data_IF_163521350617
#
_entry.id   IF_163521350617
#
_cell.length_a   1.000
_cell.length_b   1.000
_cell.length_c   1.000
_cell.angle_alpha   90.00
_cell.angle_beta   90.00
_cell.angle_gamma   90.00
#
_symmetry.space_group_name_H-M   'P 1'
#
loop_
_entity.id
_entity.type
_entity.pdbx_description
1 polymer ?
#
# COMPACT_ATOMS: atom_id res chain seq x y z
N UNK A 1 11.50 3.13 17.73
CA UNK A 1 10.83 2.75 16.14
C UNK A 1 12.20 2.15 15.84
N UNK A 2 11.28 0.76 15.16
CA UNK A 2 11.84 -0.16 14.66
C UNK A 2 12.53 -0.07 13.40
N UNK A 3 13.71 0.08 12.51
CA UNK A 3 14.25 0.28 11.44
C UNK A 3 12.79 -0.37 10.53
N UNK A 4 12.31 -0.70 10.28
CA UNK A 4 11.16 -1.30 9.54
C UNK A 4 10.07 -0.45 10.12
N UNK A 5 10.07 0.12 11.20
CA UNK A 5 9.05 0.82 11.30
C UNK A 5 8.97 2.26 10.39
N UNK A 6 10.47 2.29 10.29
CA UNK A 6 10.96 3.87 9.62
C UNK A 6 10.69 3.46 7.82
N UNK A 7 11.01 2.85 7.76
CA UNK A 7 10.85 1.91 5.82
C UNK A 7 9.32 2.15 5.90
N UNK A 8 7.89 1.58 6.55
CA UNK A 8 6.61 1.45 6.29
C UNK A 8 6.30 2.74 6.64
N UNK A 9 6.87 3.70 7.59
CA UNK A 9 5.90 4.82 7.69
C UNK A 9 6.82 5.90 6.44
N UNK A 10 8.05 5.51 5.94
CA UNK A 10 8.04 6.63 4.65
C UNK A 10 7.41 5.83 3.44
N UNK A 11 6.85 4.88 3.23
CA UNK A 11 6.45 4.11 2.53
C UNK A 11 4.88 4.32 2.42
N UNK A 12 4.24 4.91 3.22
CA UNK A 12 2.83 5.30 3.40
C UNK A 12 2.44 6.37 2.94
N UNK A 13 3.50 7.61 2.63
CA UNK A 13 2.54 8.76 1.78
C UNK A 13 2.86 8.14 0.18
N UNK A 14 3.94 7.71 -0.09
CA UNK A 14 4.03 7.07 -1.42
C UNK A 14 2.43 6.37 -2.01
N UNK A 15 2.13 5.47 -0.95
CA UNK A 15 1.09 4.97 -1.32
C UNK A 15 -0.13 5.51 -1.61
N UNK A 16 -0.56 6.57 -0.28
CA UNK A 16 -1.15 7.41 -0.54
C UNK A 16 -1.88 8.53 -1.52
N UNK A 17 -0.07 8.61 -1.97
CA UNK A 17 0.09 9.46 -3.00
C UNK A 17 -0.89 8.79 -4.53
N UNK A 18 -0.29 7.24 -4.26
CA UNK A 18 -0.85 6.30 -5.74
C UNK A 18 -2.12 6.28 -5.67
N UNK A 19 -3.00 5.88 -3.99
CA UNK A 19 -4.63 5.48 -4.20
C UNK A 19 -5.57 6.68 -4.56
N UNK A 20 -4.58 8.18 -4.15
CA UNK A 20 -5.37 9.37 -4.15
C UNK A 20 -5.07 9.91 -6.00
N UNK A 21 -4.29 9.56 -6.53
CA UNK A 21 -4.09 9.63 -8.04
C UNK A 21 -5.24 8.60 -8.98
N UNK A 22 -5.28 7.39 -8.09
CA UNK A 22 -6.72 6.35 -8.81
C UNK A 22 -7.81 7.06 -8.25
N UNK A 23 -8.31 7.39 -7.63
CA UNK A 23 -9.63 8.16 -6.97
C UNK A 23 -9.95 8.08 -5.75
N UNK A 24 -9.29 7.29 -5.23
CA UNK A 24 -9.81 6.59 -3.85
C UNK A 24 -9.10 7.87 -3.10
N UNK A 25 -10.18 8.76 -2.18
CA UNK A 25 -10.13 10.06 -1.64
C UNK A 25 -9.96 9.69 0.51
N UNK A 26 -10.83 8.51 0.46
CA UNK A 26 -11.23 8.25 1.93
C UNK A 26 -10.91 6.64 1.94
N UNK A 27 -10.45 6.41 3.45
CA UNK A 27 -10.33 5.29 3.36
C UNK A 27 -10.06 4.65 5.03
N UNK A 28 -10.21 3.83 5.73
CA UNK A 28 -9.83 3.04 7.33
C UNK A 28 -8.40 2.89 7.38
N UNK A 29 -8.05 3.70 8.09
CA UNK A 29 -6.79 3.86 8.78
C UNK A 29 -5.54 2.62 8.01
N UNK A 30 -6.78 1.33 8.87
CA UNK A 30 -6.11 -0.16 8.76
C UNK A 30 -5.96 -0.46 7.35
N UNK A 31 -7.16 -0.13 6.39
CA UNK A 31 -6.74 -0.45 4.84
C UNK A 31 -5.42 -0.09 4.25
N UNK A 32 -5.14 1.02 4.66
CA UNK A 32 -4.08 1.89 4.03
C UNK A 32 -2.75 0.80 4.66
N UNK A 33 -2.67 0.94 5.88
CA UNK A 33 -1.76 0.17 6.63
C UNK A 33 -1.57 -0.99 5.90
N UNK A 34 -2.54 -1.84 5.79
CA UNK A 34 -2.69 -3.22 4.89
C UNK A 34 -1.88 -3.43 3.36
N UNK A 35 -2.03 -2.53 2.86
CA UNK A 35 -1.55 -1.68 1.38
C UNK A 35 -0.35 -1.44 1.34
N UNK A 36 -0.03 -0.82 2.31
CA UNK A 36 1.77 -0.22 2.83
C UNK A 36 2.22 -1.72 3.11
N UNK A 37 1.68 -2.40 4.12
CA UNK A 37 2.74 -4.09 4.06
C UNK A 37 2.30 -4.84 3.34
N UNK A 38 1.49 -4.74 2.51
CA UNK A 38 1.36 -5.61 1.08
C UNK A 38 2.26 -4.80 -0.04
N UNK A 39 2.41 -3.45 -0.06
CA UNK A 39 3.48 -3.66 -0.91
C UNK A 39 5.09 -3.05 -0.27
N UNK A 40 5.12 -2.98 1.03
CA UNK A 40 6.58 -3.12 1.28
C UNK A 40 7.24 -4.98 0.64
N UNK A 41 6.21 -6.10 1.47
CA UNK A 41 6.39 -7.13 1.23
C UNK A 41 6.53 -7.52 -0.56
N UNK A 42 5.76 -6.79 -1.41
CA UNK A 42 6.10 -7.04 -2.53
C UNK A 42 7.68 -6.34 -3.14
N UNK A 43 7.61 -5.39 -2.66
CA UNK A 43 9.59 -4.77 -3.12
C UNK A 43 10.35 -5.65 -2.60
N UNK A 44 10.10 -6.56 -1.47
CA UNK A 44 11.25 -7.37 -1.01
C UNK A 44 11.28 -8.46 -2.43
N UNK A 45 10.03 -9.10 -1.93
CA UNK A 45 9.23 -10.17 -3.30
C UNK A 45 10.20 -9.66 -4.56
N UNK A 46 10.51 -8.79 -4.89
CA UNK A 46 10.89 -8.48 -5.74
C UNK A 46 12.62 -8.20 -6.49
N UNK A 47 12.72 -7.69 -4.93
CA UNK A 47 14.00 -7.73 -4.86
C UNK A 47 14.97 -9.12 -4.88
N UNK A 48 14.32 -10.21 -3.63
CA UNK A 48 14.93 -11.64 -3.69
C UNK A 48 14.79 -12.26 -5.41
N UNK A 49 13.81 -11.77 -6.17
CA UNK A 49 13.60 -12.37 -7.44
C UNK A 49 14.52 -11.65 -8.51
N UNK A 50 14.81 -10.67 -8.52
CA UNK A 50 15.81 -10.19 -8.92
C UNK A 50 17.48 -10.31 -8.73
N UNK A 51 17.75 -10.81 -6.98
CA UNK A 51 18.99 -11.36 -6.79
C UNK A 51 19.50 -12.83 -7.38
N UNK A 52 17.97 -13.39 -7.21
CA UNK A 52 17.88 -15.03 -7.34
C UNK A 52 17.99 -14.93 -8.99
N UNK A 53 17.74 -14.34 -9.87
CA UNK A 53 17.88 -14.33 -11.02
C UNK A 53 19.24 -13.81 -11.67
N UNK A 54 20.05 -12.85 -11.01
CA UNK A 54 21.18 -12.86 -11.43
C UNK A 54 21.87 -13.65 -11.18
N UNK A 55 21.85 -14.42 -10.24
CA UNK A 55 22.97 -15.66 -9.48
C UNK A 55 22.58 -16.79 -10.34
N UNK A 56 21.54 -17.22 -10.81
CA UNK A 56 21.09 -18.12 -11.95
C UNK A 56 21.12 -17.49 -13.48
N UNK A 57 21.44 -16.55 -13.46
CA UNK A 57 21.60 -16.12 -14.93
C UNK A 57 23.65 -16.05 -15.26
N UNK A 58 23.93 -15.91 -14.82
CA UNK A 58 24.77 -14.89 -14.59
C UNK A 58 26.21 -15.70 -13.70
N UNK A 59 25.27 -15.71 -12.36
CA UNK A 59 26.23 -16.16 -11.41
C UNK A 59 27.29 -15.05 -10.44
N UNK A 60 26.29 -14.14 -10.87
CA UNK A 60 27.18 -12.94 -9.84
C UNK A 60 25.90 -12.39 -9.42
N UNK A 61 26.04 -11.42 -7.91
CA UNK A 61 25.05 -10.86 -7.46
C UNK A 61 25.25 -9.24 -7.61
N UNK A 62 25.60 -8.84 -8.62
CA UNK A 62 24.95 -7.96 -9.28
C UNK A 62 24.29 -7.66 -10.16
N UNK A 63 22.94 -7.82 -10.03
CA UNK A 63 21.47 -7.64 -10.97
C UNK A 63 21.77 -6.77 -12.16
N UNK A 64 21.17 -7.42 -13.22
CA UNK A 64 21.49 -5.95 -14.37
C UNK A 64 20.12 -5.97 -14.63
N UNK A 65 19.61 -5.34 -15.97
CA UNK A 65 17.94 -4.55 -16.34
C UNK A 65 17.54 -6.21 -16.75
N UNK A 66 18.11 -7.20 -17.17
CA UNK A 66 17.82 -8.28 -17.86
C UNK A 66 17.02 -8.81 -16.31
N UNK A 67 17.57 -8.99 -15.28
CA UNK A 67 17.08 -9.99 -14.53
C UNK A 67 15.77 -9.16 -13.80
N UNK A 68 16.04 -7.90 -13.37
CA UNK A 68 14.86 -6.94 -13.03
C UNK A 68 13.76 -7.11 -14.06
N UNK A 69 13.92 -7.09 -15.39
CA UNK A 69 12.49 -7.48 -16.17
C UNK A 69 12.20 -8.79 -15.90
N UNK A 70 12.74 -9.64 -16.12
CA UNK A 70 12.95 -11.40 -15.50
C UNK A 70 11.89 -11.24 -13.61
N UNK A 71 12.07 -10.35 -12.77
CA UNK A 71 11.62 -9.96 -11.89
C UNK A 71 10.24 -10.26 -11.50
N UNK A 72 10.09 -8.88 -12.60
CA UNK A 72 8.79 -8.12 -12.82
C UNK A 72 7.90 -9.21 -13.67
N UNK A 73 8.09 -9.76 -14.81
CA UNK A 73 7.81 -11.04 -15.38
C UNK A 73 6.85 -12.39 -13.91
N UNK A 74 8.15 -12.56 -13.43
CA UNK A 74 7.85 -13.13 -12.79
C UNK A 74 6.93 -13.31 -11.14
N UNK A 75 6.62 -11.77 -10.76
CA UNK A 75 6.38 -11.23 -9.83
C UNK A 75 4.23 -10.68 -10.59
N UNK A 76 4.24 -11.21 -11.78
CA UNK A 76 2.88 -10.31 -12.51
C UNK A 76 2.81 -9.11 -12.52
N UNK A 77 4.19 -8.62 -12.79
CA UNK A 77 3.74 -7.12 -13.23
C UNK A 77 3.63 -6.90 -14.54
N UNK A 78 4.86 -7.56 -15.32
CA UNK A 78 5.26 -7.78 -16.79
C UNK A 78 3.99 -8.92 -16.79
N UNK A 79 3.36 -8.88 -17.86
CA UNK A 79 2.27 -9.83 -18.42
C UNK A 79 2.49 -10.03 -19.77
N UNK A 80 2.95 -11.44 -19.73
CA UNK A 80 3.60 -12.05 -21.19
C UNK A 80 2.28 -12.14 -22.30
N UNK A 81 2.40 -11.51 -23.10
CA UNK A 81 0.95 -11.52 -23.70
C UNK A 81 1.01 -13.18 -24.75
N UNK A 82 2.02 -13.92 -24.86
CA UNK A 82 2.03 -15.58 -25.04
C UNK A 82 2.20 -16.04 -23.71
N UNK A 83 1.57 -17.18 -23.60
CA UNK A 83 2.34 -18.69 -23.02
C UNK A 83 3.75 -19.23 -22.90
N UNK A 84 4.04 -19.44 -21.49
CA UNK A 84 5.41 -20.04 -21.63
C UNK A 84 5.57 -21.00 -23.23
N UNK A 85 5.16 -21.36 -23.13
CA UNK A 85 5.36 -22.66 -23.91
C UNK A 85 5.17 -22.11 -25.43
N UNK A 86 3.80 -20.99 -25.92
CA UNK A 86 4.07 -20.75 -27.08
C UNK A 86 5.28 -19.34 -27.34
N UNK A 87 5.61 -18.74 -26.20
CA UNK A 87 6.75 -18.14 -26.46
C UNK A 87 8.38 -19.22 -27.00
N UNK A 88 8.21 -20.34 -26.36
CA UNK A 88 9.44 -21.50 -26.49
C UNK A 88 9.57 -21.90 -28.70
N UNK A 89 7.69 -21.99 -28.75
CA UNK A 89 7.49 -22.72 -29.57
C UNK A 89 7.75 -21.51 -30.95
N UNK A 90 7.18 -20.02 -30.86
CA UNK A 90 8.01 -19.20 -31.69
C UNK A 90 9.27 -18.97 -31.33
N UNK A 91 10.08 -18.71 -30.90
CA UNK A 91 11.45 -18.75 -30.41
C UNK A 91 12.06 -20.06 -31.67
N UNK A 92 11.55 -21.53 -31.47
CA UNK A 92 11.99 -22.42 -32.19
C UNK A 92 11.98 -22.68 -33.44
N UNK A 93 10.67 -21.90 -34.23
CA UNK A 93 10.23 -21.62 -35.20
C UNK A 93 10.92 -20.43 -36.04
N UNK A 94 11.42 -19.57 -35.21
CA UNK A 94 12.14 -18.28 -35.93
C UNK A 94 13.31 -18.87 -36.39
N UNK A 95 12.89 -18.19 -37.47
CA UNK A 95 14.02 -18.16 -38.84
C UNK A 95 14.97 -17.07 -38.39
N UNK A 96 16.46 -17.78 -38.67
CA UNK A 96 17.67 -16.92 -38.27
C UNK A 96 17.66 -15.71 -39.21
N UNK A 97 18.44 -14.43 -38.37
CA UNK A 97 18.11 -13.06 -39.23
C UNK A 97 18.92 -12.98 -40.63
N UNK A 98 20.74 -13.94 -40.53
CA UNK A 98 21.17 -14.29 -41.66
C UNK A 98 20.33 -14.65 -42.68
N UNK A 99 19.04 -15.64 -42.78
CA UNK A 99 18.44 -16.25 -43.75
C UNK A 99 17.59 -15.52 -44.80
N UNK A 100 17.01 -14.12 -44.02
CA UNK A 100 16.26 -12.77 -44.06
C UNK A 100 17.81 -12.32 -45.81
N UNK A 101 16.66 -11.84 -46.89
CA UNK A 101 17.56 -11.22 -47.66
C UNK A 101 18.20 -9.86 -47.48
N UNK A 102 18.95 -9.56 -47.05
CA UNK A 102 19.74 -8.41 -46.75
C UNK A 102 19.82 -7.05 -47.54
N UNK A 103 19.71 -7.34 -49.00
CA UNK A 103 19.71 -6.66 -50.19
C UNK A 103 18.48 -5.96 -50.50
N UNK A 104 17.24 -6.63 -49.75
CA UNK A 104 15.89 -6.35 -49.68
C UNK A 104 15.49 -5.34 -48.82
N UNK A 105 16.23 -5.48 -47.71
CA UNK A 105 16.10 -4.91 -46.21
C UNK A 105 15.08 -5.62 -45.69
N UNK A 106 14.69 -6.70 -45.98
CA UNK A 106 14.22 -7.59 -44.92
C UNK A 106 14.57 -7.95 -43.74
N UNK A 107 15.35 -7.94 -43.70
CA UNK A 107 16.53 -8.54 -42.44
C UNK A 107 16.44 -7.66 -41.41
N UNK A 108 16.24 -6.04 -42.00
CA UNK A 108 16.40 -4.89 -40.92
C UNK A 108 14.93 -4.39 -40.74
N UNK A 109 14.35 -4.75 -41.41
CA UNK A 109 12.11 -4.78 -41.19
C UNK A 109 12.28 -5.95 -40.16
N UNK A 110 12.59 -7.24 -40.29
CA UNK A 110 12.62 -8.85 -39.25
C UNK A 110 13.08 -7.94 -37.97
N UNK A 111 14.10 -7.82 -38.07
CA UNK A 111 14.82 -7.38 -36.51
C UNK A 111 14.14 -6.53 -36.00
N UNK A 112 13.76 -5.14 -36.37
CA UNK A 112 12.69 -3.96 -36.07
C UNK A 112 11.32 -4.75 -35.03
N UNK A 113 10.96 -5.70 -35.98
CA UNK A 113 9.59 -6.59 -35.79
C UNK A 113 9.72 -7.41 -34.04
N UNK A 114 10.84 -8.14 -34.76
CA UNK A 114 10.62 -8.59 -33.03
C UNK A 114 11.37 -7.59 -31.96
N UNK A 115 12.22 -6.91 -32.48
CA UNK A 115 12.46 -5.74 -31.02
C UNK A 115 11.33 -5.28 -30.70
N UNK A 116 10.22 -4.74 -31.41
CA UNK A 116 8.96 -4.35 -30.71
C UNK A 116 8.22 -5.17 -30.27
N UNK A 117 8.49 -6.53 -30.79
CA UNK A 117 7.60 -7.50 -30.14
C UNK A 117 7.92 -8.03 -28.69
N UNK A 118 9.51 -8.31 -28.79
CA UNK A 118 10.32 -8.60 -27.43
C UNK A 118 10.25 -7.62 -26.59
N UNK A 119 10.40 -6.71 -26.74
CA UNK A 119 10.11 -5.17 -25.83
C UNK A 119 8.94 -4.54 -25.43
N UNK A 120 7.77 -5.37 -25.92
CA UNK A 120 6.17 -4.42 -26.29
C UNK A 120 6.01 -4.60 -24.52
N UNK A 121 6.02 -5.43 -23.82
CA UNK A 121 5.46 -5.25 -22.18
C UNK A 121 6.43 -4.01 -21.06
N UNK A 122 7.62 -3.99 -21.68
CA UNK A 122 8.54 -2.72 -21.10
C UNK A 122 8.26 -1.57 -21.86
N UNK A 123 7.75 -1.44 -23.12
CA UNK A 123 7.46 -0.24 -23.87
C UNK A 123 6.45 0.46 -23.00
N UNK A 124 5.42 -0.73 -22.83
CA UNK A 124 3.87 -0.53 -22.13
C UNK A 124 3.86 0.07 -21.19
N UNK A 125 4.98 -0.61 -20.16
CA UNK A 125 5.50 -0.08 -18.85
C UNK A 125 6.23 1.38 -18.59
N UNK A 126 6.74 1.88 -19.88
CA UNK A 126 7.97 2.79 -19.83
C UNK A 126 6.09 4.04 -20.07
N UNK A 127 5.48 3.88 -21.42
CA UNK A 127 4.68 4.57 -21.65
C UNK A 127 3.80 4.78 -20.71
N UNK A 128 3.48 3.88 -19.54
CA UNK A 128 2.57 4.20 -18.32
C UNK A 128 3.50 5.35 -17.35
N UNK A 129 4.61 4.76 -17.28
CA UNK A 129 5.54 5.37 -16.70
C UNK A 129 5.63 7.16 -16.66
N UNK A 130 5.69 7.05 -17.92
CA UNK A 130 5.75 8.40 -18.88
C UNK A 130 4.28 9.36 -18.85
N UNK A 131 3.22 8.39 -18.77
CA UNK A 131 1.24 9.05 -18.85
C UNK A 131 0.64 9.94 -17.73
N UNK A 132 0.31 9.78 -18.61
CA UNK A 132 -0.50 10.63 -17.86
C UNK A 132 -1.19 9.95 -16.33
N UNK A 133 -1.48 9.15 -15.62
CA UNK A 133 -1.22 8.48 -14.72
C UNK A 133 -0.71 8.51 -13.93
N UNK A 134 0.64 8.48 -14.18
CA UNK A 134 2.06 8.76 -12.89
C UNK A 134 2.21 10.46 -12.91
N UNK A 135 2.07 11.14 -14.03
CA UNK A 135 1.80 12.77 -13.97
C UNK A 135 0.46 13.10 -13.01
N UNK A 136 -0.19 12.49 -12.76
CA UNK A 136 -1.05 12.29 -11.66
C UNK A 136 -0.84 12.14 -10.35
N UNK A 137 -0.31 10.98 -10.69
CA UNK A 137 0.44 10.53 -9.11
C UNK A 137 1.87 11.74 -8.44
N UNK A 138 2.49 12.30 -9.74
CA UNK A 138 3.56 13.18 -9.59
C UNK A 138 2.77 14.24 -9.14
N UNK A 139 1.47 14.89 -9.62
CA UNK A 139 0.87 16.12 -8.90
C UNK A 139 0.75 16.20 -7.94
N UNK A 140 0.12 15.22 -6.97
CA UNK A 140 -0.82 14.64 -5.63
C UNK A 140 0.88 14.68 -4.63
N UNK A 141 1.38 14.05 -5.01
CA UNK A 141 2.24 14.07 -4.33
C UNK A 141 3.23 15.37 -4.18
N UNK A 142 2.89 16.21 -5.11
CA UNK A 142 3.48 17.86 -5.40
C UNK A 142 5.03 17.84 -5.93
N UNK A 143 5.49 16.60 -6.38
CA UNK A 143 6.41 16.69 -7.20
C UNK A 143 6.75 16.99 -8.64
N UNK A 144 5.46 17.10 -9.43
CA UNK A 144 4.75 17.91 -10.27
C UNK A 144 4.14 19.37 -10.14
N UNK A 145 4.75 20.48 -10.57
CA UNK A 145 3.78 21.53 -10.74
C UNK A 145 3.44 21.59 -12.19
N UNK A 146 2.10 21.74 -12.81
CA UNK A 146 1.53 22.05 -14.38
C UNK A 146 2.02 23.52 -14.65
N UNK A 147 2.26 24.21 -13.82
CA UNK A 147 3.14 25.60 -13.80
C UNK A 147 4.04 25.88 -13.17
N UNK A 148 5.31 26.30 -13.86
CA UNK A 148 6.59 26.79 -12.65
C UNK A 148 6.25 27.91 -13.14
N UNK A 149 6.43 28.50 -11.53
CA UNK A 149 6.14 30.22 -11.56
C UNK A 149 7.74 30.41 -11.36
N UNK A 150 8.69 29.85 -11.49
CA UNK A 150 9.81 30.22 -11.37
C UNK A 150 11.02 29.65 -12.37
N UNK A 151 12.23 30.24 -13.00
CA UNK A 151 13.03 29.38 -13.69
C UNK A 151 13.54 28.26 -12.82
N UNK A 152 13.71 28.68 -12.12
CA UNK A 152 14.43 27.77 -10.90
C UNK A 152 13.37 25.88 -11.19
N UNK A 153 12.21 26.02 -10.57
CA UNK A 153 11.29 25.10 -10.83
C UNK A 153 11.04 24.60 -12.16
N UNK A 154 11.26 25.20 -13.42
CA UNK A 154 11.03 24.97 -14.46
C UNK A 154 12.42 23.95 -14.88
N UNK A 155 13.69 24.61 -14.33
CA UNK A 155 15.23 23.48 -14.28
C UNK A 155 14.73 22.37 -13.56
N UNK A 156 14.24 22.64 -12.53
CA UNK A 156 13.95 21.20 -10.94
C UNK A 156 12.48 19.93 -12.30
N UNK A 157 12.37 20.88 -12.76
CA UNK A 157 10.81 19.83 -13.53
C UNK A 157 11.98 19.09 -14.25
N UNK A 158 12.79 19.45 -14.97
CA UNK A 158 13.60 18.69 -16.35
C UNK A 158 14.89 18.36 -15.76
N UNK A 159 15.23 18.20 -14.34
CA UNK A 159 16.23 17.97 -13.50
C UNK A 159 15.88 16.44 -12.84
N UNK A 160 14.29 16.68 -12.79
CA UNK A 160 13.94 14.99 -12.14
C UNK A 160 13.88 14.80 -11.16
N UNK A 161 14.05 16.08 -10.15
CA UNK A 161 14.77 16.05 -8.63
C UNK A 161 14.32 14.90 -7.65
N UNK A 162 15.26 13.95 -7.36
CA UNK A 162 15.30 13.24 -6.39
C UNK A 162 13.69 12.98 -5.12
N UNK A 163 12.74 12.03 -5.52
CA UNK A 163 11.75 11.68 -4.76
C UNK A 163 12.22 12.45 -3.01
N UNK A 164 13.20 11.34 -2.67
CA UNK A 164 13.69 12.18 -1.19
C UNK A 164 14.56 13.56 -0.84
N UNK A 165 14.89 14.34 -1.90
CA UNK A 165 15.70 15.31 -1.92
C UNK A 165 14.23 16.25 -1.80
N UNK A 166 12.86 15.99 -2.98
CA UNK A 166 11.86 16.72 -2.93
C UNK A 166 11.36 16.66 -1.27
N UNK A 167 11.11 15.21 -0.56
CA UNK A 167 10.49 14.98 0.80
C UNK A 167 11.24 15.75 1.26
N UNK A 168 12.44 16.37 1.82
CA UNK A 168 13.23 16.97 2.94
C UNK A 168 13.56 18.41 2.47
N UNK A 169 13.37 18.78 1.61
CA UNK A 169 13.05 20.20 0.87
C UNK A 169 12.06 20.80 1.48
N UNK A 170 10.64 20.19 1.79
CA UNK A 170 9.31 20.33 1.81
C UNK A 170 9.05 20.20 3.48
N UNK A 171 9.89 19.24 4.00
CA UNK A 171 9.93 19.32 5.64
C UNK A 171 10.51 20.49 6.01
N UNK A 172 11.65 21.02 5.65
CA UNK A 172 12.21 21.81 6.41
C UNK A 172 11.52 22.99 5.95
N UNK A 173 10.12 23.68 5.09
CA UNK A 173 9.30 24.79 4.79
C UNK A 173 7.96 24.28 5.57
N UNK A 174 7.70 24.35 6.35
CA UNK A 174 6.19 24.23 7.31
C UNK A 174 5.45 25.24 6.43
N UNK A 175 4.00 24.08 6.17
CA UNK A 175 3.11 24.92 5.41
C UNK A 175 2.11 23.75 5.08
N UNK A 176 2.21 22.41 4.67
CA UNK A 176 1.50 21.54 3.87
C UNK A 176 1.03 20.20 4.73
N UNK A 177 0.43 20.13 6.17
CA UNK A 177 0.12 18.79 6.85
C UNK A 177 -0.75 18.86 5.97
N UNK A 178 -1.85 19.17 5.78
CA UNK A 178 -3.27 18.76 4.74
C UNK A 178 -2.56 17.29 4.10
N UNK A 179 -1.33 17.18 3.33
CA UNK A 179 -1.30 16.33 2.24
C UNK A 179 -1.05 14.96 3.11
N UNK A 180 -0.21 14.86 4.12
CA UNK A 180 0.30 14.17 5.75
C UNK A 180 -1.07 14.20 6.39
N UNK A 181 -2.07 14.32 5.54
CA UNK A 181 -3.34 14.05 6.67
C UNK A 181 -3.53 12.43 7.14
N UNK A 182 -3.27 11.79 8.66
CA UNK A 182 -3.59 10.30 8.45
C UNK A 182 -2.24 9.75 8.90
N UNK A 183 -1.21 10.72 8.77
CA UNK A 183 0.21 9.80 8.33
C UNK A 183 1.04 10.65 10.00
N UNK A 184 1.91 9.62 10.79
CA UNK A 184 2.43 10.16 12.04
C UNK A 184 3.18 11.86 11.28
N UNK A 185 3.57 12.36 9.96
CA UNK A 185 4.15 13.44 9.98
C UNK A 185 3.06 14.51 9.59
N UNK A 186 2.02 14.33 9.62
CA UNK A 186 0.71 15.33 9.21
C UNK A 186 0.17 15.44 10.43
N UNK A 187 -1.25 15.87 10.17
CA UNK A 187 -2.61 15.75 11.47
C UNK A 187 -2.96 14.52 11.35
N UNK A 188 -3.60 13.92 12.69
CA UNK A 188 -4.57 13.15 13.02
C UNK A 188 -5.61 13.14 11.65
N UNK A 189 -6.31 11.83 11.02
CA UNK A 189 -7.50 12.47 9.97
C UNK A 189 -8.45 12.52 11.33
N UNK A 190 -9.34 13.43 10.92
CA UNK A 190 -10.56 13.58 11.42
C UNK A 190 -11.30 12.36 11.82
N UNK A 191 -12.10 11.45 12.48
CA UNK A 191 -12.75 10.07 12.51
C UNK A 191 -14.42 11.43 12.66
N UNK A 192 -14.64 11.22 11.11
CA UNK A 192 -16.10 11.53 11.02
C UNK A 192 -16.92 10.35 11.82
N UNK A 193 -17.98 11.09 12.15
CA UNK A 193 -18.46 10.30 13.48
C UNK A 193 -19.83 9.47 12.79
N UNK A 194 -19.18 8.02 12.84
CA UNK A 194 -20.70 6.87 11.81
C UNK A 194 -21.51 7.45 12.77
N UNK A 195 -22.72 7.71 12.01
CA UNK A 195 -24.20 8.41 12.01
C UNK A 195 -24.83 7.20 12.04
N UNK A 196 -25.14 6.74 12.82
CA UNK A 196 -26.14 5.48 13.07
C UNK A 196 -28.02 5.45 12.73
N UNK A 197 -28.02 5.36 11.28
CA UNK A 197 -29.14 5.57 10.77
C UNK A 197 -30.43 4.50 11.56
N UNK A 198 -31.25 5.11 12.46
CA UNK A 198 -32.41 3.52 13.18
C UNK A 198 -33.01 4.03 13.98
N UNK A 199 -32.57 5.37 14.81
CA UNK A 199 -33.64 6.06 15.77
C UNK A 199 -32.94 5.35 17.14
N UNK A 200 -31.26 5.67 17.29
CA UNK A 200 -30.61 5.39 18.75
C UNK A 200 -29.66 6.70 18.73
N UNK A 201 -28.31 6.28 19.33
CA UNK A 201 -27.78 6.96 19.72
C UNK A 201 -27.27 7.37 18.55
N UNK A 202 -26.75 8.66 18.27
CA UNK A 202 -26.20 9.07 17.22
C UNK A 202 -24.53 9.34 16.56
N UNK A 203 -24.05 8.60 17.45
CA UNK A 203 -22.57 8.52 17.36
C UNK A 203 -22.62 7.40 17.81
N UNK A 204 -21.06 6.55 17.48
CA UNK A 204 -20.49 5.29 18.83
C UNK A 204 -19.97 5.93 20.28
N UNK A 205 -19.65 7.05 20.30
CA UNK A 205 -19.38 7.69 21.26
C UNK A 205 -20.33 7.33 22.59
N UNK A 206 -21.31 8.07 21.87
CA UNK A 206 -22.34 8.30 22.73
C UNK A 206 -23.22 7.01 22.67
N UNK A 207 -23.53 6.20 21.77
CA UNK A 207 -23.75 4.67 21.95
C UNK A 207 -23.18 4.03 23.55
N UNK A 208 -21.39 4.33 23.51
CA UNK A 208 -20.77 3.68 24.76
C UNK A 208 -20.88 4.45 25.80
N UNK A 209 -21.17 5.17 26.05
CA UNK A 209 -21.46 6.88 27.17
C UNK A 209 -22.80 6.12 27.53
N UNK A 210 -23.90 5.95 27.11
CA UNK A 210 -25.02 5.52 27.42
C UNK A 210 -25.12 3.71 27.66
N UNK A 211 -24.29 3.14 27.54
CA UNK A 211 -23.74 1.68 27.70
C UNK A 211 -23.35 1.52 29.23
N UNK A 212 -22.40 2.48 29.16
CA UNK A 212 -21.61 2.89 30.40
C UNK A 212 -22.84 3.51 31.52
N UNK A 213 -23.49 4.34 31.48
CA UNK A 213 -24.68 4.53 32.43
C UNK A 213 -25.23 3.72 32.66
N UNK A 214 -25.82 2.94 31.86
CA UNK A 214 -26.83 1.85 32.17
C UNK A 214 -26.29 1.10 32.93
N UNK A 215 -24.89 0.37 33.02
CA UNK A 215 -24.20 0.00 33.58
C UNK A 215 -24.06 -0.29 34.82
N UNK A 216 -23.42 1.07 35.00
CA UNK A 216 -23.69 1.74 36.37
C UNK A 216 -24.67 1.64 37.60
N UNK A 217 -25.72 2.18 36.52
CA UNK A 217 -27.02 2.32 37.21
C UNK A 217 -27.58 0.58 37.26
N UNK A 218 -27.34 -0.14 36.76
CA UNK A 218 -27.74 -1.53 36.52
C UNK A 218 -26.68 -2.03 38.49
N UNK A 219 -25.51 -2.11 38.27
CA UNK A 219 -25.00 -2.55 39.28
C UNK A 219 -25.28 -1.30 40.81
N UNK A 220 -25.87 -0.34 40.75
CA UNK A 220 -26.68 0.21 41.52
C UNK A 220 -27.74 0.20 41.97
N UNK A 221 -28.90 -0.46 41.25
CA UNK A 221 -29.84 -1.24 41.70
C UNK A 221 -29.48 -2.97 42.59
N UNK A 222 -28.45 -3.49 41.87
CA UNK A 222 -28.01 -4.40 42.28
C UNK A 222 -27.61 -4.28 43.72
N UNK A 223 -26.79 -3.52 43.78
CA UNK A 223 -26.73 -3.01 45.56
C UNK A 223 -27.50 -2.48 45.96
N UNK A 224 -28.33 -1.96 45.83
CA UNK A 224 -29.81 -1.97 46.47
C UNK A 224 -30.64 -3.26 47.08
N UNK A 225 -30.94 -4.12 45.96
CA UNK A 225 -31.52 -5.08 46.32
C UNK A 225 -31.09 -6.06 47.05
N UNK A 226 -29.74 -5.62 47.52
CA UNK A 226 -28.41 -6.55 48.59
C UNK A 226 -29.03 -6.11 49.44
N UNK A 227 -29.70 -4.74 49.83
CA UNK A 227 -29.47 -3.95 50.91
C UNK A 227 -30.55 -4.51 52.16
N UNK A 228 -31.35 -5.42 51.60
CA UNK A 228 -32.93 -5.91 52.63
C UNK A 228 -32.67 -7.22 53.22
N UNK A 229 -32.04 -7.40 54.42
CA UNK A 229 -32.18 -8.53 55.36
C UNK A 229 -33.12 -9.31 54.98
N UNK A 230 -33.27 -10.71 54.25
CA UNK A 230 -33.99 -11.81 54.45
C UNK A 230 -34.25 -12.19 55.99
N UNK A 231 -35.30 -11.28 56.83
CA UNK A 231 -35.77 -12.23 57.92
C UNK A 231 -36.78 -13.13 57.83
N UNK A 232 -35.44 -14.46 57.83
CA UNK A 232 -36.16 -15.72 58.46
C UNK A 232 -35.40 -16.70 58.25
N UNK A 233 -34.55 -16.72 59.36
CA UNK A 233 -33.51 -17.95 59.66
C UNK A 233 -34.52 -18.75 60.56
N UNK A 234 -34.69 -20.09 60.55
CA UNK A 234 -35.31 -20.30 62.07
C UNK A 234 -34.32 -21.17 62.88
N UNK A 235 -34.07 -20.90 63.99
CA UNK A 235 -33.53 -21.11 65.34
C UNK A 235 -33.43 -22.49 65.07
N UNK A 236 -32.20 -23.39 65.14
CA UNK A 236 -31.79 -24.91 64.99
C UNK A 236 -31.63 -24.93 66.84
N UNK A 237 -32.64 -25.53 67.24
CA UNK A 237 -32.63 -26.27 68.52
C UNK A 237 -31.15 -27.38 68.53
N UNK A 238 -30.10 -26.90 69.51
CA UNK A 238 -29.38 -28.04 69.70
C UNK A 238 -29.92 -29.11 70.69
N UNK A 239 -29.50 -29.99 69.98
CA UNK A 239 -29.35 -31.85 70.90
C UNK A 239 -28.70 -31.92 71.10
N UNK A 240 -29.12 -32.02 72.77
CA UNK A 240 -28.28 -32.42 74.21
C UNK A 240 -28.04 -33.83 73.44
N UNK A 241 -26.95 -34.53 73.13
CA UNK A 241 -26.59 -36.15 73.87
C UNK A 241 -26.39 -36.85 75.06
N UNK A 242 -27.34 -37.61 75.73
CA UNK A 242 -27.47 -37.89 76.54
C UNK A 242 -26.02 -38.85 76.64
N UNK A 243 -25.42 -38.47 77.83
CA UNK A 243 -24.21 -39.94 78.29
C UNK A 243 -24.80 -40.97 79.11
N UNK A 244 -25.32 -42.01 79.09
CA UNK A 244 -25.36 -43.13 79.81
C UNK A 244 -25.24 -44.43 79.19
#
# INVERSE_FOLDING_TARGET
MSQNDLFLNLLRPAVLHILRATGFHYGKPSAVDTVVDLTARYLTLLAERTAYNAYSNHNDLTPDISDVRMAMQDCGLLVPTMTAGEELWKEYLRKPLEDYNGESGAREMEERRRDAEDTADVTEFIEWVQGEQNKEIRRIAGTYKPVATNPTEQLDQLEMEDYLNTLMKKHSKTGVESRFQGTVLGIPSEIKPVKIEGGGPDSIEEWNRRTRERAIKAAESNAESNGTPAMSRQQSEDVVMETA
#
